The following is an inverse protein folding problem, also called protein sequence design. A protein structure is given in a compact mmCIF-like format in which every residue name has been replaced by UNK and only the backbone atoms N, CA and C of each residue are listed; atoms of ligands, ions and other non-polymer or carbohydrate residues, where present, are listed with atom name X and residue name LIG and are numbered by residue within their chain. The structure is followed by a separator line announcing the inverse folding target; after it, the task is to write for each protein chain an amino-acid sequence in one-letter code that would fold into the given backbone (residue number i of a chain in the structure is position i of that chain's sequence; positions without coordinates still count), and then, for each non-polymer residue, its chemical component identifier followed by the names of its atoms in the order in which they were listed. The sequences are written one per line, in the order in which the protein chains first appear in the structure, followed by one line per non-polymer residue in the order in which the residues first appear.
data_IF_771897728687
#
_entry.id   IF_771897728687
#
_cell.length_a   1.000
_cell.length_b   1.000
_cell.length_c   1.000
_cell.angle_alpha   90.00
_cell.angle_beta   90.00
_cell.angle_gamma   90.00
#
_symmetry.space_group_name_H-M   'P 1'
#
loop_
_entity.id
_entity.type
_entity.pdbx_description
1 polymer ?
#
# COMPACT_ATOMS: atom_id res chain seq x y z
N UNK A 1 20.91 1.72 -2.92
CA UNK A 1 20.97 0.93 -1.50
C UNK A 1 20.51 1.52 -0.73
N UNK A 2 21.32 2.85 -0.32
CA UNK A 2 21.88 3.59 1.28
C UNK A 2 20.75 3.97 1.66
N UNK A 3 19.25 4.11 0.75
CA UNK A 3 17.67 4.82 1.75
C UNK A 3 17.17 3.09 1.48
N UNK A 4 17.18 2.46 0.56
CA UNK A 4 16.21 1.34 -0.05
C UNK A 4 15.42 1.15 1.59
N UNK A 5 14.10 1.01 1.00
CA UNK A 5 13.23 -0.33 2.30
C UNK A 5 13.28 -1.17 2.60
N UNK A 6 14.03 -2.12 3.55
CA UNK A 6 13.82 -3.66 3.67
C UNK A 6 13.39 -3.86 4.36
N UNK A 7 12.61 -4.81 4.07
CA UNK A 7 11.55 -5.75 4.95
C UNK A 7 12.17 -7.12 5.61
N UNK A 8 11.73 -7.00 6.58
CA UNK A 8 12.21 -8.51 7.84
C UNK A 8 12.01 -9.70 6.21
N UNK A 9 12.91 -10.62 6.41
CA UNK A 9 12.97 -12.00 5.49
C UNK A 9 11.96 -12.76 5.41
N UNK A 10 11.83 -13.31 4.62
CA UNK A 10 10.83 -14.62 4.43
C UNK A 10 10.49 -15.58 3.83
N UNK A 11 10.48 -16.95 3.48
CA UNK A 11 10.57 -17.59 2.33
C UNK A 11 10.26 -17.34 1.07
N UNK A 12 9.96 -16.42 0.72
CA UNK A 12 9.87 -16.28 -0.98
C UNK A 12 10.76 -14.70 -0.94
N UNK A 13 11.13 -14.26 0.03
CA UNK A 13 11.71 -12.77 0.10
C UNK A 13 12.84 -13.05 0.67
N UNK A 14 13.85 -14.02 0.47
CA UNK A 14 14.96 -14.24 1.84
C UNK A 14 16.27 -12.57 2.07
N UNK A 15 15.63 -11.84 1.10
CA UNK A 15 16.30 -10.35 1.02
C UNK A 15 16.12 -9.31 1.32
N UNK A 16 14.45 -9.62 1.69
CA UNK A 16 13.75 -8.79 2.27
C UNK A 16 13.62 -7.22 0.91
N UNK A 17 13.34 -7.58 -0.19
CA UNK A 17 13.98 -6.45 -1.42
C UNK A 17 12.05 -6.14 -1.81
N UNK A 18 12.55 -4.61 -1.73
CA UNK A 18 11.17 -4.00 -2.27
C UNK A 18 11.68 -2.97 -2.94
N UNK A 19 10.96 -2.46 -3.94
CA UNK A 19 11.42 -1.37 -4.82
C UNK A 19 10.42 -0.37 -4.32
N UNK A 20 11.09 0.42 -2.74
CA UNK A 20 11.01 1.29 -2.23
C UNK A 20 11.78 1.82 -1.76
N UNK A 21 12.26 3.43 -1.24
CA UNK A 21 13.06 4.36 -0.78
C UNK A 21 12.51 4.71 0.10
N UNK A 22 13.19 5.35 1.49
CA UNK A 22 12.55 6.84 2.10
C UNK A 22 13.36 7.69 1.90
N UNK A 23 12.08 8.63 1.75
CA UNK A 23 12.60 10.47 1.03
C UNK A 23 11.89 11.08 2.57
N UNK A 24 13.07 11.79 2.93
CA UNK A 24 12.82 12.94 3.96
C UNK A 24 12.99 14.50 3.32
N UNK A 25 12.30 15.23 3.87
CA UNK A 25 11.99 16.53 3.45
C UNK A 25 13.40 17.53 4.03
N UNK A 26 13.51 18.46 3.71
CA UNK A 26 14.33 19.70 4.38
C UNK A 26 13.20 20.26 5.74
N UNK A 27 13.68 19.97 7.00
CA UNK A 27 12.76 20.29 7.66
C UNK A 27 11.87 19.92 8.08
N UNK A 28 11.18 19.05 7.44
CA UNK A 28 9.91 17.82 7.26
C UNK A 28 9.88 17.04 8.46
N UNK A 29 9.02 17.37 9.46
CA UNK A 29 8.72 16.03 10.38
C UNK A 29 7.92 14.68 9.75
N UNK A 30 7.67 14.96 8.34
CA UNK A 30 7.24 13.97 7.89
C UNK A 30 8.28 12.67 6.76
N UNK A 31 7.99 11.51 7.39
CA UNK A 31 8.99 10.46 6.24
C UNK A 31 7.92 10.13 5.74
N UNK A 32 8.33 10.09 4.17
CA UNK A 32 8.04 9.51 2.64
C UNK A 32 8.47 8.15 2.36
N UNK A 33 7.95 7.15 1.91
CA UNK A 33 8.54 6.10 1.09
C UNK A 33 7.89 6.56 -0.38
N UNK A 34 8.61 6.19 -1.22
CA UNK A 34 8.57 6.67 -2.74
C UNK A 34 8.65 5.02 -3.04
N UNK A 35 7.27 4.77 -3.33
CA UNK A 35 7.58 2.94 -4.17
C UNK A 35 7.18 3.01 -5.30
N UNK A 36 7.31 1.91 -6.22
CA UNK A 36 6.68 1.77 -7.31
C UNK A 36 5.54 1.03 -7.28
N UNK A 37 4.87 1.10 -8.28
CA UNK A 37 2.99 0.65 -8.45
C UNK A 37 3.54 -0.85 -8.07
N UNK A 38 2.35 -1.91 -7.07
CA UNK A 38 2.54 -2.93 -6.81
C UNK A 38 2.45 -4.00 -8.41
N UNK A 39 2.82 -4.78 -8.17
CA UNK A 39 3.47 -6.04 -9.52
C UNK A 39 2.35 -6.97 -8.63
N UNK A 40 1.94 -8.18 -9.60
CA UNK A 40 1.35 -9.30 -9.20
C UNK A 40 2.03 -9.68 -8.60
N UNK A 41 3.47 -10.21 -8.63
CA UNK A 41 4.32 -11.07 -7.62
C UNK A 41 4.78 -10.36 -6.61
N UNK A 42 4.28 -8.88 -6.14
CA UNK A 42 4.78 -8.27 -5.06
C UNK A 42 3.92 -7.25 -3.86
N UNK A 43 2.46 -7.93 -4.06
CA UNK A 43 1.26 -7.56 -3.44
C UNK A 43 1.61 -7.80 -2.05
N UNK A 44 2.09 -8.85 -1.89
CA UNK A 44 2.77 -9.33 -0.04
C UNK A 44 3.38 -8.28 0.40
N UNK A 45 4.41 -8.39 -0.27
CA UNK A 45 5.70 -7.40 0.24
C UNK A 45 5.44 -5.55 0.04
N UNK A 46 4.45 -5.49 -0.25
CA UNK A 46 3.45 -4.51 -0.53
C UNK A 46 2.87 -3.70 1.04
N UNK A 47 1.75 -4.65 1.34
CA UNK A 47 1.36 -4.65 2.58
C UNK A 47 2.21 -5.00 4.02
N UNK A 48 3.20 -6.12 3.65
CA UNK A 48 4.37 -6.32 4.19
C UNK A 48 5.36 -5.05 4.79
N UNK A 49 5.09 -4.17 3.68
CA UNK A 49 6.05 -2.72 3.94
C UNK A 49 5.23 -1.71 4.76
N UNK A 50 3.61 -1.89 4.55
CA UNK A 50 2.60 -0.84 5.09
C UNK A 50 2.93 -0.95 6.10
N UNK A 51 2.63 -2.42 7.03
CA UNK A 51 2.84 -2.67 8.27
C UNK A 51 4.00 -2.68 8.91
N UNK A 52 5.23 -3.11 8.02
CA UNK A 52 6.22 -2.78 9.26
C UNK A 52 6.64 -1.60 9.36
N UNK A 53 6.59 -0.83 8.27
CA UNK A 53 7.04 1.01 8.23
C UNK A 53 5.77 1.45 9.41
N UNK A 54 4.74 0.87 9.86
CA UNK A 54 3.34 1.48 10.32
C UNK A 54 2.82 2.54 9.19
N UNK A 55 2.82 2.21 7.85
CA UNK A 55 2.03 3.39 7.23
C UNK A 55 0.61 3.36 7.85
N UNK A 56 0.13 4.96 7.66
CA UNK A 56 -1.36 5.21 7.87
C UNK A 56 -1.88 5.92 6.67
N UNK A 57 -1.11 6.36 5.55
CA UNK A 57 -1.81 6.91 4.19
C UNK A 57 -0.98 6.45 3.13
N UNK A 58 -1.57 6.19 2.54
CA UNK A 58 -0.79 5.36 1.09
C UNK A 58 -1.55 6.70 0.03
N UNK A 59 -0.17 7.18 -0.95
CA UNK A 59 -0.48 8.53 -1.89
C UNK A 59 -0.71 7.53 -3.24
N UNK A 60 -1.65 6.79 -3.68
CA UNK A 60 -1.42 6.68 -5.13
C UNK A 60 -1.57 7.37 -6.27
N UNK A 61 -0.86 7.55 -7.34
CA UNK A 61 -0.24 8.41 -8.05
C UNK A 61 -0.95 8.35 -9.62
N UNK A 62 -1.03 6.96 -9.99
CA UNK A 62 -1.33 6.18 -11.08
C UNK A 62 -2.65 5.65 -10.96
N UNK A 63 -3.08 5.58 -12.26
CA UNK A 63 -4.35 4.31 -12.56
C UNK A 63 -4.21 3.03 -12.61
N UNK A 64 -4.64 1.77 -12.41
CA UNK A 64 -4.16 0.57 -12.54
C UNK A 64 -3.95 0.55 -13.69
N UNK A 65 -5.07 1.10 -15.03
CA UNK A 65 -4.35 1.39 -16.71
C UNK A 65 -4.38 2.30 -17.15
N UNK A 66 -3.56 2.62 -18.12
CA UNK A 66 -2.93 3.94 -18.93
C UNK A 66 -2.86 3.43 -19.70
N UNK A 67 -3.52 3.97 -21.18
CA UNK A 67 -2.91 3.90 -22.38
C UNK A 67 -2.83 2.32 -22.78
N UNK A 68 -3.85 1.74 -22.66
CA UNK A 68 -4.09 0.05 -22.12
C UNK A 68 -3.24 -0.42 -22.05
N UNK A 69 -2.31 -0.06 -20.65
CA UNK A 69 -1.02 -0.80 -20.09
C UNK A 69 -1.35 -0.49 -19.04
N UNK A 70 -1.00 -1.89 -17.72
CA UNK A 70 -1.49 -1.72 -16.72
C UNK A 70 -0.40 -1.42 -16.00
N UNK A 71 -0.33 -0.15 -15.06
CA UNK A 71 0.85 0.32 -14.42
C UNK A 71 0.41 0.11 -13.04
N UNK A 72 -0.33 -0.25 -12.48
CA UNK A 72 -0.78 -0.82 -10.96
C UNK A 72 -1.25 -1.92 -11.14
N UNK A 73 -0.97 -2.83 -9.88
CA UNK A 73 -2.17 -4.28 -9.79
C UNK A 73 -3.02 -3.82 -8.70
N UNK A 74 -3.94 -4.04 -8.49
CA UNK A 74 -5.33 -3.76 -7.59
C UNK A 74 -4.36 -4.31 -6.26
N UNK A 75 -4.14 -3.84 -4.96
CA UNK A 75 -3.96 -4.27 -4.19
C UNK A 75 -4.72 -4.07 -3.13
N UNK A 76 -5.96 -3.56 -2.97
CA UNK A 76 -7.01 -3.29 -2.01
C UNK A 76 -8.81 -4.09 -2.74
N UNK A 77 -9.34 -4.99 -2.01
CA UNK A 77 -10.63 -5.04 -2.26
C UNK A 77 -11.49 -3.73 -3.10
N UNK A 78 -12.57 -4.15 -3.82
CA UNK A 78 -13.43 -3.28 -4.39
C UNK A 78 -14.70 -2.87 -4.09
N UNK A 79 -15.19 -3.87 -3.42
CA UNK A 79 -16.17 -3.47 -2.60
C UNK A 79 -16.28 -3.16 -1.22
N UNK A 80 -17.33 -2.80 -0.61
CA UNK A 80 -17.23 -2.15 0.58
C UNK A 80 -17.79 -3.93 1.41
N UNK A 81 -17.34 -4.04 2.92
CA UNK A 81 -17.12 -4.85 3.33
C UNK A 81 -16.32 -6.46 2.95
N UNK A 82 -15.89 -6.16 1.80
CA UNK A 82 -15.13 -7.42 1.15
C UNK A 82 -13.85 -7.19 1.45
N UNK A 83 -13.68 -8.43 1.73
CA UNK A 83 -11.79 -8.76 2.74
C UNK A 83 -10.97 -9.73 0.55
N UNK A 84 -10.04 -9.35 1.15
CA UNK A 84 -8.91 -9.71 0.46
C UNK A 84 -7.78 -10.20 0.92
N UNK A 85 -7.03 -11.40 0.66
CA UNK A 85 -5.91 -11.94 1.78
C UNK A 85 -4.30 -11.73 0.54
N UNK A 86 -3.44 -11.45 1.14
CA UNK A 86 -2.16 -11.16 0.97
C UNK A 86 -1.21 -11.22 1.51
N UNK A 87 -0.26 -12.53 1.33
CA UNK A 87 0.02 -13.03 2.27
C UNK A 87 -0.46 -13.77 3.27
N UNK A 88 -0.36 -12.79 4.74
CA UNK A 88 -0.47 -13.33 6.01
C UNK A 88 -1.91 -11.90 5.81
N UNK A 89 -1.77 -10.78 5.14
CA UNK A 89 -2.20 -9.30 5.51
C UNK A 89 -3.77 -9.72 4.85
N UNK A 90 -4.76 -9.52 5.85
CA UNK A 90 -6.24 -9.39 5.19
C UNK A 90 -6.23 -8.19 5.26
N UNK A 91 -7.13 -7.68 4.13
CA UNK A 91 -7.27 -6.16 3.80
C UNK A 91 -8.87 -6.27 3.37
N UNK A 92 -9.40 -5.29 4.63
CA UNK A 92 -11.12 -5.22 4.20
C UNK A 92 -11.35 -3.65 3.86
N UNK A 93 -12.34 -3.34 2.99
CA UNK A 93 -12.50 -2.25 2.34
C UNK A 93 -13.79 -1.61 3.09
N UNK A 94 -13.23 -0.63 4.34
CA UNK A 94 -14.73 -0.14 5.20
C UNK A 94 -14.99 1.22 4.68
N UNK A 95 -14.98 2.12 3.92
CA UNK A 95 -15.38 3.40 3.21
C UNK A 95 -15.08 3.44 1.81
N UNK A 96 -15.32 4.30 1.60
CA UNK A 96 -14.84 4.97 -0.20
C UNK A 96 -15.50 6.22 -0.23
N UNK A 97 -14.59 7.26 0.26
CA UNK A 97 -15.47 9.01 -0.07
C UNK A 97 -14.53 9.15 -1.56
N UNK A 98 -15.55 10.42 -2.36
CA UNK A 98 -15.66 11.06 -3.25
C UNK A 98 -15.67 12.14 -2.89
N UNK A 99 -14.07 13.09 -3.61
CA UNK A 99 -14.60 14.46 -3.07
C UNK A 99 -15.27 15.59 -4.45
N UNK A 100 -15.16 16.77 -3.99
CA UNK A 100 -16.52 17.59 -5.60
C UNK A 100 -15.92 17.67 -6.09
N UNK A 101 -14.80 17.81 -6.55
CA UNK A 101 -14.41 18.26 -8.12
C UNK A 101 -14.02 16.39 -8.84
N UNK A 102 -14.65 15.10 -7.98
CA UNK A 102 -14.25 13.74 -8.53
C UNK A 102 -12.89 13.38 -9.12
N UNK A 103 -11.67 14.25 -8.71
CA UNK A 103 -10.49 13.91 -9.33
C UNK A 103 -9.55 13.08 -8.11
N UNK A 104 -10.42 12.78 -6.60
CA UNK A 104 -9.86 11.88 -5.85
C UNK A 104 -10.80 11.64 -5.09
N UNK A 105 -10.28 10.41 -4.66
CA UNK A 105 -11.03 9.42 -4.20
C UNK A 105 -10.22 8.80 -2.86
N UNK A 106 -11.22 8.50 -1.57
CA UNK A 106 -10.50 8.32 -0.12
C UNK A 106 -11.05 6.99 -0.12
N UNK A 107 -10.15 6.10 0.08
CA UNK A 107 -10.35 4.60 0.50
C UNK A 107 -10.08 4.70 2.38
N UNK A 108 -10.99 4.06 2.74
CA UNK A 108 -10.53 3.46 4.89
C UNK A 108 -10.20 1.75 4.13
N UNK A 109 -9.37 1.61 4.74
CA UNK A 109 -9.01 0.19 4.62
C UNK A 109 -8.84 -0.39 5.46
N UNK A 110 -8.83 -1.54 6.40
CA UNK A 110 -8.24 -1.81 7.24
C UNK A 110 -7.37 -3.12 7.05
N UNK A 111 -6.48 -3.28 7.78
CA UNK A 111 -5.19 -4.04 7.60
C UNK A 111 -5.35 -4.68 8.85
N UNK A 112 -5.27 -6.09 8.80
CA UNK A 112 -5.12 -6.94 9.57
C UNK A 112 -3.52 -7.93 9.44
N UNK A 113 -2.77 -7.97 10.77
CA UNK A 113 -1.54 -9.12 10.45
C UNK A 113 -1.97 -10.70 10.83
N UNK A 114 -3.24 -11.53 10.51
CA UNK A 114 -2.97 -12.84 10.97
C UNK A 114 -1.99 -13.53 11.55
N UNK A 115 -0.49 -13.34 11.84
CA UNK A 115 0.10 -14.12 12.67
C UNK A 115 0.35 -13.30 13.68
N UNK A 116 0.14 -12.40 13.98
CA UNK A 116 0.25 -11.41 14.82
C UNK A 116 -1.25 -11.08 15.94
N UNK A 117 -2.55 -10.80 14.93
CA UNK A 117 -3.58 -10.52 15.54
C UNK A 117 -3.82 -8.91 15.53
N UNK A 118 -2.44 -8.15 14.98
CA UNK A 118 -2.64 -7.06 15.09
C UNK A 118 -3.40 -6.41 13.70
N UNK A 119 -4.59 -5.33 14.32
CA UNK A 119 -5.63 -4.59 13.06
C UNK A 119 -4.82 -2.75 13.38
N UNK A 120 -5.00 -2.55 11.88
CA UNK A 120 -4.99 -0.83 12.18
C UNK A 120 -5.74 -0.30 10.35
N UNK A 121 -6.02 0.75 10.51
CA UNK A 121 -7.00 1.62 9.68
C UNK A 121 -6.08 2.17 9.25
N UNK A 122 -5.87 2.14 7.49
CA UNK A 122 -4.76 2.60 6.70
C UNK A 122 -5.61 3.36 5.22
N UNK A 123 -5.77 4.65 5.38
CA UNK A 123 -6.12 5.74 4.64
C UNK A 123 -5.61 5.44 3.24
N UNK A 124 -5.90 5.20 1.68
CA UNK A 124 -5.49 5.20 0.53
C UNK A 124 -6.05 6.15 -0.36
N UNK A 125 -5.45 7.69 -0.41
CA UNK A 125 -5.80 8.71 -1.30
C UNK A 125 -5.51 8.22 -2.95
N UNK A 126 -6.30 8.37 -3.73
CA UNK A 126 -6.32 8.00 -5.20
C UNK A 126 -6.56 9.12 -5.87
N UNK A 127 -5.37 9.43 -6.59
CA UNK A 127 -5.81 10.46 -7.97
C UNK A 127 -5.94 10.28 -9.16
N UNK A 128 -7.42 10.20 -9.29
CA UNK A 128 -8.23 9.86 -10.81
C UNK A 128 -7.40 9.68 -11.72
#
# INVERSE_FOLDING_TARGET
DRNRVVLSPFDDNPNGYINASFVSLPKGRMRFIAAQAPLPTTLEEWWKMVDEQKVVLIVMLCKLVEMNKVKCERYWPVEIGQTLLFGCYEISLDAVETFADDEYLLRRLRMTNQKSGESRVIHQLHYK
#
